data_IF_768490912948
#
_entry.id   IF_768490912948
#
_cell.length_a   1.000
_cell.length_b   1.000
_cell.length_c   1.000
_cell.angle_alpha   90.00
_cell.angle_beta   90.00
_cell.angle_gamma   90.00
#
_symmetry.space_group_name_H-M   'P 1'
#
loop_
_entity.id
_entity.type
_entity.pdbx_description
1 polymer ?
#
# COMPACT_ATOMS: atom_id res chain seq x y z
N UNK A 1 -25.47 -75.59 -26.86
CA UNK A 1 -24.27 -75.42 -28.04
C UNK A 1 -24.39 -74.01 -27.89
N UNK A 2 -23.19 -73.14 -27.57
CA UNK A 2 -22.77 -71.90 -27.88
C UNK A 2 -23.10 -70.78 -27.22
N UNK A 3 -22.89 -69.67 -26.15
CA UNK A 3 -21.46 -70.00 -25.85
C UNK A 3 -21.93 -68.27 -25.06
N UNK A 4 -20.88 -68.32 -23.72
CA UNK A 4 -20.54 -67.12 -23.29
C UNK A 4 -20.30 -65.87 -23.77
N UNK A 5 -20.44 -64.75 -23.57
CA UNK A 5 -19.30 -63.74 -23.52
C UNK A 5 -19.65 -62.75 -22.65
N UNK A 6 -19.29 -62.27 -20.83
CA UNK A 6 -19.43 -61.35 -20.42
C UNK A 6 -18.20 -59.82 -20.41
N UNK A 7 -18.70 -59.04 -20.22
CA UNK A 7 -18.20 -57.55 -19.69
C UNK A 7 -17.52 -57.00 -21.04
N UNK A 8 -17.91 -55.31 -20.86
CA UNK A 8 -16.97 -54.69 -20.59
C UNK A 8 -18.04 -52.90 -19.73
N UNK A 9 -17.92 -53.01 -18.56
CA UNK A 9 -18.11 -52.09 -18.06
C UNK A 9 -17.62 -50.40 -18.66
N UNK A 10 -17.94 -50.02 -19.38
CA UNK A 10 -17.70 -48.38 -19.44
C UNK A 10 -17.72 -47.89 -18.11
N UNK A 11 -15.94 -47.63 -17.57
CA UNK A 11 -16.20 -46.59 -16.48
C UNK A 11 -15.80 -45.39 -16.70
N UNK A 12 -16.80 -44.56 -16.62
CA UNK A 12 -16.27 -43.37 -16.78
C UNK A 12 -15.65 -42.87 -15.73
N UNK A 13 -14.14 -42.93 -16.42
CA UNK A 13 -13.59 -41.79 -15.63
C UNK A 13 -13.09 -40.76 -16.20
N UNK A 14 -14.54 -39.64 -15.60
CA UNK A 14 -14.10 -38.32 -15.26
C UNK A 14 -13.16 -38.15 -14.32
N UNK A 15 -12.12 -37.91 -15.12
CA UNK A 15 -10.96 -36.98 -14.15
C UNK A 15 -11.46 -35.59 -13.59
N UNK A 16 -11.62 -36.03 -12.05
CA UNK A 16 -11.63 -34.87 -11.82
C UNK A 16 -10.73 -33.64 -11.98
N UNK A 17 -11.19 -32.86 -12.50
CA UNK A 17 -10.49 -31.22 -13.26
C UNK A 17 -10.35 -31.21 -11.55
N UNK A 18 -9.06 -30.67 -11.12
CA UNK A 18 -8.78 -30.48 -9.68
C UNK A 18 -9.22 -29.36 -9.94
N UNK A 19 -10.71 -28.59 -9.25
CA UNK A 19 -10.57 -26.78 -9.06
C UNK A 19 -9.71 -26.31 -8.43
N UNK A 20 -9.02 -25.97 -8.38
CA UNK A 20 -7.91 -24.80 -7.73
C UNK A 20 -9.00 -24.07 -7.05
N UNK A 21 -8.61 -24.38 -5.68
CA UNK A 21 -8.95 -23.37 -4.46
C UNK A 21 -9.12 -22.33 -4.66
N UNK A 22 -9.94 -21.71 -4.23
CA UNK A 22 -10.00 -20.35 -4.25
C UNK A 22 -9.49 -19.80 -3.12
N UNK A 23 -8.31 -18.85 -3.30
CA UNK A 23 -7.20 -18.59 -2.66
C UNK A 23 -8.28 -17.43 -1.14
N UNK A 24 -8.45 -17.75 -0.38
CA UNK A 24 -9.31 -16.98 0.61
C UNK A 24 -8.34 -16.31 2.03
N UNK A 25 -8.01 -14.90 1.74
CA UNK A 25 -7.54 -14.40 2.51
C UNK A 25 -8.03 -13.70 3.81
N UNK A 26 -7.63 -14.33 5.09
CA UNK A 26 -8.85 -14.07 6.10
C UNK A 26 -7.51 -13.46 7.44
N UNK A 27 -7.73 -12.06 7.75
CA UNK A 27 -8.76 -11.44 7.10
C UNK A 27 -8.46 -10.98 5.67
N UNK A 28 -9.67 -9.96 4.88
CA UNK A 28 -9.24 -9.85 3.45
C UNK A 28 -7.79 -9.00 3.33
N UNK A 29 -7.35 -9.58 2.23
CA UNK A 29 -5.66 -8.95 1.94
C UNK A 29 -5.65 -7.45 2.19
N UNK A 30 -6.32 -6.95 1.86
CA UNK A 30 -6.60 -5.24 2.35
C UNK A 30 -6.61 -4.99 3.49
N UNK A 31 -7.13 -5.83 4.04
CA UNK A 31 -7.19 -5.57 6.32
C UNK A 31 -5.73 -6.15 6.55
N UNK A 32 -5.29 -6.55 5.39
CA UNK A 32 -3.77 -7.09 6.07
C UNK A 32 -2.82 -6.05 5.97
N UNK A 33 -2.90 -5.63 4.56
CA UNK A 33 -1.68 -4.33 4.62
C UNK A 33 -2.31 -3.06 5.55
N UNK A 34 -3.44 -2.63 5.80
CA UNK A 34 -3.80 -1.76 6.82
C UNK A 34 -3.21 -1.85 7.93
N UNK A 35 -3.67 -3.22 8.39
CA UNK A 35 -3.20 -4.13 9.55
C UNK A 35 -1.64 -4.22 10.24
N UNK A 36 -0.79 -3.93 8.51
CA UNK A 36 0.44 -3.68 8.69
C UNK A 36 1.17 -2.58 9.02
N UNK A 37 0.70 -1.33 8.26
CA UNK A 37 1.06 0.12 8.49
C UNK A 37 0.65 0.23 9.90
N UNK A 38 -0.68 0.10 10.62
CA UNK A 38 -1.59 0.13 11.50
C UNK A 38 -0.15 0.00 12.55
N UNK A 39 0.41 -1.13 12.79
CA UNK A 39 1.19 -2.08 13.72
C UNK A 39 2.79 -0.98 13.27
N UNK A 40 3.15 -0.42 12.43
CA UNK A 40 4.11 0.11 11.99
C UNK A 40 3.77 1.91 12.79
N UNK A 41 2.49 2.28 12.40
CA UNK A 41 2.29 3.42 13.33
C UNK A 41 2.59 3.48 15.05
N UNK A 42 1.96 2.04 15.69
CA UNK A 42 1.70 1.71 16.89
C UNK A 42 3.40 1.71 17.48
N UNK A 43 4.02 1.13 16.55
CA UNK A 43 5.50 0.90 17.16
C UNK A 43 6.55 2.21 17.04
N UNK A 44 6.41 2.80 15.92
CA UNK A 44 7.17 4.65 15.88
C UNK A 44 6.44 6.11 16.48
N UNK A 45 5.02 5.64 16.43
CA UNK A 45 4.11 6.68 16.64
C UNK A 45 4.44 8.11 15.98
N UNK A 46 4.67 8.23 14.56
CA UNK A 46 4.64 9.10 14.30
C UNK A 46 3.47 10.43 14.08
N UNK A 47 3.58 11.67 14.05
CA UNK A 47 3.01 12.85 14.52
C UNK A 47 2.47 13.14 13.12
N UNK A 48 2.85 13.48 11.90
CA UNK A 48 2.71 13.60 10.77
C UNK A 48 3.01 12.47 9.71
N UNK A 49 1.29 12.19 9.13
CA UNK A 49 1.18 10.69 8.08
C UNK A 49 0.48 11.13 7.29
N UNK A 50 1.23 10.99 5.50
CA UNK A 50 0.26 10.89 4.65
C UNK A 50 0.57 9.69 4.14
N UNK A 51 -0.94 9.39 3.15
CA UNK A 51 -1.55 8.03 2.66
C UNK A 51 -1.37 8.79 1.07
N UNK A 52 -0.49 8.36 0.02
CA UNK A 52 -0.02 8.78 -1.53
C UNK A 52 -0.98 7.37 -2.00
N UNK A 53 -2.20 7.75 -2.39
CA UNK A 53 -3.34 6.82 -3.22
C UNK A 53 -3.61 6.50 -2.30
N UNK A 54 -4.56 7.31 -1.59
CA UNK A 54 -5.35 6.72 -0.04
C UNK A 54 -6.94 6.15 -0.20
N UNK A 55 -7.21 6.37 -2.01
CA UNK A 55 -8.65 5.54 -2.66
C UNK A 55 -9.68 5.94 -1.92
N UNK A 56 -9.96 4.88 -0.78
CA UNK A 56 -11.68 5.13 -0.01
C UNK A 56 -11.80 6.01 1.28
N UNK A 57 -10.22 6.59 1.72
CA UNK A 57 -9.71 6.84 2.86
C UNK A 57 -10.03 5.61 4.07
N UNK A 58 -9.82 4.36 3.63
CA UNK A 58 -10.51 3.46 4.87
C UNK A 58 -8.82 3.43 5.67
N UNK A 59 -7.51 3.18 5.16
CA UNK A 59 -6.30 3.31 5.98
C UNK A 59 -6.71 4.76 6.52
N UNK A 60 -6.59 6.02 6.30
CA UNK A 60 -6.95 7.62 6.75
C UNK A 60 -7.72 7.08 8.30
N UNK A 61 -8.99 6.72 7.56
CA UNK A 61 -10.23 6.13 8.95
C UNK A 61 -9.58 5.78 10.22
N UNK A 62 -8.53 4.50 9.54
CA UNK A 62 -7.97 3.76 10.99
C UNK A 62 -7.46 4.20 11.48
N UNK A 63 -6.36 5.02 10.85
CA UNK A 63 -5.31 5.70 11.16
C UNK A 63 -5.73 6.73 12.47
N UNK A 64 -6.78 7.71 11.68
CA UNK A 64 -7.27 8.72 13.00
C UNK A 64 -7.39 8.37 14.27
N UNK A 65 -7.91 7.16 14.86
CA UNK A 65 -7.38 6.59 15.78
C UNK A 65 -6.65 6.52 16.86
N UNK A 66 -5.29 6.93 16.15
CA UNK A 66 -3.72 6.59 17.09
C UNK A 66 -3.86 8.52 17.85
N UNK A 67 -3.68 8.70 18.64
CA UNK A 67 -3.93 9.64 19.28
C UNK A 67 -2.13 10.14 19.02
N UNK A 68 -1.26 10.05 18.48
CA UNK A 68 0.30 10.00 18.11
C UNK A 68 0.13 10.81 17.02
N UNK A 69 -0.85 10.82 15.98
CA UNK A 69 -0.75 11.28 15.25
C UNK A 69 -1.69 12.76 15.27
N UNK A 70 -0.90 13.86 14.75
CA UNK A 70 -1.39 15.04 14.89
C UNK A 70 -1.81 15.91 13.63
N UNK A 71 -1.29 15.60 12.13
CA UNK A 71 -1.78 15.41 10.94
C UNK A 71 -1.47 14.53 10.48
N UNK A 72 -2.64 14.07 9.04
CA UNK A 72 -3.09 13.25 8.61
C UNK A 72 -3.69 13.88 7.45
N UNK A 73 -2.50 12.63 6.17
CA UNK A 73 -2.89 13.74 4.84
C UNK A 73 -3.18 12.50 3.84
N UNK A 74 -4.35 12.34 2.85
CA UNK A 74 -4.32 11.94 1.82
C UNK A 74 -4.64 12.59 0.69
N UNK A 75 -3.50 11.84 -0.57
CA UNK A 75 -3.49 12.41 -2.06
C UNK A 75 -3.85 11.14 -2.85
N UNK A 76 -5.03 11.65 -3.31
CA UNK A 76 -5.22 10.67 -4.66
C UNK A 76 -5.35 11.74 -5.98
N UNK A 77 -5.24 11.07 -6.95
CA UNK A 77 -5.75 11.91 -8.35
C UNK A 77 -7.70 11.30 -8.71
N UNK A 78 -8.04 10.52 -7.74
CA UNK A 78 -9.33 10.55 -7.84
C UNK A 78 -10.00 10.84 -6.31
N UNK A 79 -9.33 11.80 -6.03
CA UNK A 79 -10.02 12.21 -4.45
C UNK A 79 -11.59 13.17 -4.72
N UNK A 80 -11.74 13.44 -6.13
CA UNK A 80 -13.34 13.60 -6.38
C UNK A 80 -14.44 12.59 -6.54
N UNK A 81 -13.97 11.26 -6.50
CA UNK A 81 -15.09 10.27 -6.86
C UNK A 81 -14.82 9.64 -5.78
N UNK A 82 -14.14 9.69 -4.29
CA UNK A 82 -14.63 9.98 -2.68
C UNK A 82 -15.55 10.48 -2.45
N UNK A 83 -16.81 9.10 -1.75
CA UNK A 83 -18.28 9.97 -1.67
C UNK A 83 -17.98 10.96 -0.54
N UNK A 84 -19.01 11.44 -0.47
CA UNK A 84 -19.18 12.45 0.68
C UNK A 84 -19.57 11.96 2.19
N UNK A 85 -19.71 10.50 2.15
CA UNK A 85 -20.16 9.31 3.14
C UNK A 85 -18.78 8.95 3.40
N UNK A 86 -17.82 8.77 3.06
CA UNK A 86 -16.51 8.56 3.38
C UNK A 86 -15.89 9.34 3.69
N UNK A 87 -15.92 10.87 3.35
CA UNK A 87 -15.52 12.01 4.27
C UNK A 87 -16.22 12.63 5.50
N UNK A 88 -17.06 12.32 5.72
CA UNK A 88 -17.93 12.24 6.71
C UNK A 88 -17.21 11.23 7.87
N UNK A 89 -17.26 10.16 7.42
CA UNK A 89 -16.91 9.45 8.64
C UNK A 89 -15.54 9.93 9.02
N UNK A 90 -14.78 10.46 8.55
CA UNK A 90 -13.23 11.27 8.67
C UNK A 90 -13.36 12.10 10.32
N UNK A 91 -14.61 13.02 10.23
CA UNK A 91 -14.95 13.90 11.18
C UNK A 91 -14.92 13.19 12.19
N UNK A 92 -14.83 14.26 13.23
CA UNK A 92 -15.39 14.27 15.03
C UNK A 92 -16.52 13.31 14.95
N UNK A 93 -16.81 12.25 15.49
CA UNK A 93 -17.90 11.55 15.93
C UNK A 93 -18.39 11.75 17.28
N UNK A 94 -19.10 11.75 17.81
CA UNK A 94 -20.22 11.91 19.02
C UNK A 94 -18.70 11.05 20.00
N UNK A 95 -17.99 10.12 20.64
CA UNK A 95 -17.06 9.35 21.09
C UNK A 95 -16.06 10.35 21.18
N UNK A 96 -15.64 10.95 20.39
CA UNK A 96 -14.41 11.95 19.91
C UNK A 96 -14.27 13.22 20.96
N UNK A 97 -16.21 13.65 21.13
CA UNK A 97 -16.44 14.86 21.92
C UNK A 97 -16.38 14.62 23.20
N UNK A 98 -16.85 13.06 23.63
CA UNK A 98 -17.08 12.55 24.66
C UNK A 98 -15.44 12.53 25.55
N UNK A 99 -14.73 12.31 24.96
CA UNK A 99 -13.46 11.49 25.13
C UNK A 99 -12.59 11.91 24.08
N UNK A 100 -12.13 13.40 24.72
CA UNK A 100 -11.05 14.52 23.76
C UNK A 100 -9.74 14.18 23.57
N UNK A 101 -8.93 14.47 22.72
CA UNK A 101 -7.74 13.92 22.28
C UNK A 101 -6.83 14.92 23.20
N UNK A 102 -5.66 14.45 23.73
CA UNK A 102 -4.67 15.50 24.27
C UNK A 102 -4.02 16.16 23.50
N UNK A 103 -4.18 16.10 22.14
CA UNK A 103 -3.20 17.02 20.98
C UNK A 103 -4.35 16.83 19.87
N UNK A 104 -4.64 18.23 19.10
CA UNK A 104 -5.49 18.50 18.42
C UNK A 104 -4.96 17.17 17.04
N UNK A 105 -6.26 17.21 16.08
CA UNK A 105 -5.95 16.22 14.89
C UNK A 105 -6.34 16.88 13.70
N UNK A 106 -5.44 17.08 12.91
CA UNK A 106 -6.18 17.52 11.43
C UNK A 106 -5.96 16.82 10.36
N UNK A 107 -7.23 16.52 9.37
CA UNK A 107 -7.11 15.77 8.45
C UNK A 107 -7.27 16.28 7.45
N UNK A 108 -6.29 16.24 6.39
CA UNK A 108 -6.58 17.32 4.78
C UNK A 108 -6.22 16.25 3.63
N UNK A 109 -7.88 16.22 2.89
CA UNK A 109 -7.16 15.04 1.40
C UNK A 109 -6.93 16.01 0.63
N UNK A 110 -5.93 15.93 -0.53
CA UNK A 110 -5.50 16.62 -1.65
C UNK A 110 -6.25 15.85 -2.56
N UNK A 111 -6.33 16.18 -3.87
CA UNK A 111 -6.52 15.89 -5.41
C UNK A 111 -5.48 16.36 -5.83
N UNK A 112 -4.23 15.06 -6.69
CA UNK A 112 -2.97 15.25 -6.59
C UNK A 112 -2.46 14.05 -7.12
N UNK A 113 -1.24 14.42 -7.72
CA UNK A 113 -0.46 12.96 -8.58
C UNK A 113 0.76 12.64 -7.32
N UNK A 114 0.94 11.42 -6.32
CA UNK A 114 1.84 11.26 -6.59
C UNK A 114 3.55 11.69 -6.71
N UNK A 115 3.43 11.83 -7.74
CA UNK A 115 4.73 12.23 -9.03
C UNK A 115 4.70 13.67 -8.93
N UNK A 116 3.77 14.31 -8.43
CA UNK A 116 4.05 15.88 -8.22
C UNK A 116 4.49 16.27 -7.09
N UNK A 117 5.53 17.52 -6.75
CA UNK A 117 6.11 17.69 -5.58
C UNK A 117 5.15 19.00 -5.10
N UNK A 118 4.43 19.13 -3.52
CA UNK A 118 3.84 19.85 -2.78
C UNK A 118 4.12 19.86 -1.54
N UNK A 119 5.38 21.62 -1.34
CA UNK A 119 5.87 21.86 -0.34
C UNK A 119 4.96 21.48 1.21
N UNK A 120 3.66 21.45 1.53
CA UNK A 120 3.15 21.10 2.11
C UNK A 120 2.98 19.41 2.51
N UNK A 121 3.86 18.59 2.04
CA UNK A 121 4.29 17.17 2.44
C UNK A 121 5.29 16.97 2.89
N UNK A 122 6.32 18.22 3.12
CA UNK A 122 7.80 18.25 3.10
C UNK A 122 7.58 18.19 4.82
N UNK A 123 8.86 17.60 5.56
CA UNK A 123 8.74 16.95 6.84
C UNK A 123 7.80 15.87 7.64
N UNK A 124 6.97 15.21 6.79
CA UNK A 124 6.36 14.14 7.31
C UNK A 124 7.56 13.26 7.93
N UNK A 125 6.18 12.48 9.00
CA UNK A 125 7.63 11.18 9.96
C UNK A 125 7.34 10.12 8.88
N UNK A 126 5.76 9.51 8.18
CA UNK A 126 5.72 8.38 7.75
C UNK A 126 4.87 8.71 6.77
N UNK A 127 5.19 8.07 5.12
CA UNK A 127 4.41 8.11 3.72
C UNK A 127 3.79 6.59 3.59
N UNK A 128 3.10 6.56 3.70
CA UNK A 128 2.56 5.12 3.12
C UNK A 128 2.07 5.67 1.22
N UNK A 129 2.64 4.30 0.86
CA UNK A 129 2.02 4.33 -1.30
C UNK A 129 1.68 2.72 -0.92
N UNK A 130 0.23 2.43 -0.48
CA UNK A 130 -0.26 1.11 -0.74
C UNK A 130 -0.58 0.35 -1.68
N UNK A 131 -0.12 -0.35 -2.70
CA UNK A 131 -0.83 -0.93 -4.21
C UNK A 131 -0.79 0.38 -5.03
N UNK A 132 0.25 1.30 -4.60
CA UNK A 132 0.21 2.73 -5.59
C UNK A 132 1.37 2.19 -7.58
N UNK A 133 2.20 1.91 -7.13
CA UNK A 133 3.04 2.11 -8.11
C UNK A 133 3.00 1.29 -8.94
N UNK A 134 2.23 0.20 -9.04
CA UNK A 134 1.54 -0.86 -9.81
C UNK A 134 0.46 0.11 -11.28
N UNK A 135 0.37 1.45 -10.78
CA UNK A 135 -0.86 1.94 -10.93
C UNK A 135 0.19 2.98 -11.95
N UNK A 136 1.50 3.32 -11.90
CA UNK A 136 2.40 4.30 -12.16
C UNK A 136 2.60 3.81 -13.54
N UNK A 137 2.79 4.79 -14.89
CA UNK A 137 2.88 4.12 -15.80
C UNK A 137 5.25 4.77 -15.64
N UNK A 138 5.55 4.05 -16.65
CA UNK A 138 6.65 4.05 -16.62
C UNK A 138 7.37 5.31 -16.32
N UNK A 139 6.96 6.61 -16.96
CA UNK A 139 7.83 7.77 -16.47
C UNK A 139 7.16 8.46 -15.48
N UNK A 140 6.30 8.06 -14.88
CA UNK A 140 5.78 8.70 -13.67
C UNK A 140 6.35 7.70 -12.26
N UNK A 141 6.65 6.31 -12.89
CA UNK A 141 7.48 5.41 -11.89
C UNK A 141 8.95 5.91 -11.57
N UNK A 142 9.41 6.49 -13.28
CA UNK A 142 10.74 6.84 -12.95
C UNK A 142 10.74 8.17 -11.70
N UNK A 143 10.17 9.24 -11.94
CA UNK A 143 10.02 10.39 -11.49
C UNK A 143 9.99 10.37 -9.43
N UNK A 144 8.76 9.36 -9.14
CA UNK A 144 8.34 8.91 -8.39
C UNK A 144 9.50 8.89 -6.86
N UNK A 145 10.43 7.80 -7.13
CA UNK A 145 11.74 8.59 -6.68
C UNK A 145 11.74 9.82 -5.68
N UNK A 146 12.20 10.77 -7.16
CA UNK A 146 12.93 11.79 -6.90
C UNK A 146 11.86 12.53 -5.80
N UNK A 147 10.56 12.22 -6.23
CA UNK A 147 9.35 13.36 -5.17
C UNK A 147 9.61 12.74 -3.94
N UNK A 148 9.03 11.48 -3.40
CA UNK A 148 9.06 11.24 -2.27
C UNK A 148 10.29 10.62 -1.41
N UNK A 149 11.38 10.47 -1.84
CA UNK A 149 12.46 9.75 -0.98
C UNK A 149 13.71 11.32 -1.08
N UNK A 150 13.41 11.73 -2.55
CA UNK A 150 14.40 13.35 -2.28
C UNK A 150 13.64 14.31 -2.23
N UNK A 151 12.46 15.08 -2.79
CA UNK A 151 11.98 15.85 -1.96
C UNK A 151 11.38 15.93 -0.61
N UNK A 152 10.53 14.78 -0.75
CA UNK A 152 9.28 14.99 0.44
C UNK A 152 9.90 14.53 1.44
N UNK A 153 11.63 13.25 1.92
CA UNK A 153 12.27 12.81 2.22
C UNK A 153 11.64 12.34 3.84
N UNK A 154 10.66 11.70 4.16
CA UNK A 154 10.15 11.30 5.40
C UNK A 154 11.04 10.56 5.80
N UNK A 155 10.87 10.22 7.72
CA UNK A 155 11.53 9.43 8.29
C UNK A 155 11.43 8.05 7.84
N UNK A 156 10.25 7.36 7.74
CA UNK A 156 9.53 6.13 7.52
C UNK A 156 8.86 6.27 5.73
N UNK A 157 8.97 5.26 4.98
CA UNK A 157 8.24 5.24 3.82
C UNK A 157 7.94 4.05 3.70
N UNK A 158 6.53 3.53 3.89
CA UNK A 158 6.03 2.21 3.55
C UNK A 158 5.21 2.11 2.10
N UNK A 159 6.32 0.97 1.24
CA UNK A 159 5.64 0.77 -0.34
C UNK A 159 4.89 -0.39 -0.22
N UNK A 160 3.64 -0.68 -0.75
CA UNK A 160 3.61 -2.32 -0.95
C UNK A 160 2.98 -2.12 -2.58
N UNK A 161 3.31 -3.53 -2.96
CA UNK A 161 2.79 -3.98 -4.58
C UNK A 161 2.61 -5.52 -4.50
N UNK A 162 1.81 -6.03 -5.84
CA UNK A 162 1.60 -7.27 -5.70
C UNK A 162 2.92 -8.07 -6.15
N UNK A 163 3.26 -8.95 -5.73
CA UNK A 163 4.00 -10.33 -6.07
C UNK A 163 3.65 -11.52 -7.11
N UNK A 164 3.74 -11.41 -8.34
CA UNK A 164 3.53 -11.58 -9.45
C UNK A 164 4.03 -13.06 -9.47
N UNK A 165 5.04 -13.48 -8.79
CA UNK A 165 4.74 -15.15 -8.92
C UNK A 165 4.20 -15.92 -7.64
N UNK A 166 3.56 -15.11 -7.04
CA UNK A 166 1.74 -15.75 -6.34
C UNK A 166 0.76 -15.84 -7.32
N UNK A 167 0.81 -15.26 -8.33
CA UNK A 167 -0.62 -14.88 -9.51
C UNK A 167 -0.55 -16.45 -10.18
N UNK A 168 -0.07 -17.65 -10.14
CA UNK A 168 0.14 -18.58 -10.35
C UNK A 168 -1.36 -19.60 -9.49
N UNK A 169 -1.16 -19.24 -8.31
CA UNK A 169 -2.08 -19.76 -7.41
C UNK A 169 -3.32 -19.46 -7.64
N UNK A 170 -3.70 -18.20 -7.87
CA UNK A 170 -5.22 -18.04 -8.64
C UNK A 170 -5.72 -18.61 -9.24
N UNK A 171 -7.08 -18.79 -9.96
CA UNK A 171 -7.78 -19.50 -10.64
C UNK A 171 -7.79 -18.79 -12.24
N UNK A 172 -7.80 -17.78 -11.96
CA UNK A 172 -7.08 -16.71 -13.49
C UNK A 172 -6.38 -15.50 -13.38
N UNK A 173 -5.42 -14.84 -13.81
CA UNK A 173 -4.94 -14.34 -14.41
C UNK A 173 -3.10 -14.09 -14.65
N UNK A 174 -2.83 -13.25 -15.52
CA UNK A 174 -1.29 -12.81 -15.73
C UNK A 174 -1.34 -11.69 -14.64
N UNK A 175 -2.15 -11.38 -14.98
CA UNK A 175 -2.14 -9.67 -13.65
C UNK A 175 -3.62 -9.74 -12.72
N UNK A 176 -3.75 -9.63 -11.56
CA UNK A 176 -4.64 -9.39 -10.55
C UNK A 176 -5.51 -8.44 -10.71
N UNK A 177 -5.07 -7.32 -11.53
CA UNK A 177 -6.28 -6.23 -11.60
C UNK A 177 -5.86 -5.82 -13.28
N UNK A 178 -7.02 -5.50 -13.70
CA UNK A 178 -6.71 -4.85 -15.41
C UNK A 178 -6.17 -3.15 -15.50
N UNK A 179 -6.30 -2.41 -14.47
CA UNK A 179 -5.45 -1.28 -14.47
C UNK A 179 -4.01 -1.31 -13.79
N UNK A 180 -3.69 -2.00 -13.73
CA UNK A 180 -1.95 -2.11 -13.26
C UNK A 180 -1.01 -2.53 -14.55
N UNK A 181 -0.49 -1.30 -14.55
CA UNK A 181 0.42 -1.40 -15.60
C UNK A 181 1.68 -2.24 -15.32
N UNK A 182 2.11 -2.80 -14.39
CA UNK A 182 2.88 -3.88 -14.11
C UNK A 182 2.47 -4.48 -12.80
N UNK A 183 3.47 -5.61 -12.66
CA UNK A 183 3.41 -6.57 -11.76
C UNK A 183 4.78 -6.97 -11.43
N UNK A 184 5.32 -6.71 -10.27
CA UNK A 184 7.02 -7.40 -10.14
C UNK A 184 6.49 -8.36 -9.26
N UNK A 185 7.80 -9.12 -9.91
CA UNK A 185 8.30 -9.97 -8.94
C UNK A 185 9.24 -10.01 -7.53
N UNK A 186 9.56 -10.79 -7.00
CA UNK A 186 10.52 -10.47 -5.62
C UNK A 186 11.56 -9.71 -6.02
N UNK A 187 12.15 -10.42 -6.74
CA UNK A 187 13.21 -9.72 -7.46
C UNK A 187 13.61 -8.64 -7.81
N UNK A 188 12.80 -8.25 -8.66
CA UNK A 188 12.70 -6.61 -9.64
C UNK A 188 12.18 -5.51 -8.63
N UNK A 189 11.20 -6.25 -7.52
CA UNK A 189 11.03 -5.41 -6.74
C UNK A 189 12.19 -4.90 -5.72
N UNK A 190 12.64 -6.06 -5.24
CA UNK A 190 13.96 -5.91 -4.24
C UNK A 190 15.16 -4.71 -4.63
N UNK A 191 15.23 -5.50 -6.51
CA UNK A 191 16.56 -4.69 -7.15
C UNK A 191 16.14 -3.10 -6.78
N UNK A 192 15.23 -2.79 -7.36
CA UNK A 192 14.25 -1.58 -7.88
C UNK A 192 14.07 -0.62 -5.80
N UNK A 193 13.87 -1.12 -4.85
CA UNK A 193 13.86 -0.70 -3.56
C UNK A 193 14.91 -0.68 -3.29
N UNK A 194 15.93 -1.23 -3.42
CA UNK A 194 17.39 -1.14 -2.83
C UNK A 194 18.25 0.00 -4.00
N UNK A 195 18.15 -0.10 -4.83
CA UNK A 195 18.62 1.07 -5.35
C UNK A 195 18.01 2.13 -5.18
N UNK A 196 17.06 2.32 -5.36
CA UNK A 196 15.80 3.76 -4.57
C UNK A 196 16.79 3.69 -3.16
N UNK A 197 16.64 2.77 -2.00
CA UNK A 197 17.41 3.12 -0.71
C UNK A 197 18.50 3.61 -0.83
N UNK A 198 19.33 3.32 -1.56
CA UNK A 198 20.89 3.52 -1.56
C UNK A 198 21.44 4.91 -2.23
N UNK A 199 20.23 5.30 -3.28
CA UNK A 199 20.53 6.62 -4.11
C UNK A 199 20.12 7.98 -3.27
N UNK A 200 18.92 7.36 -2.35
CA UNK A 200 18.66 8.46 -1.14
C UNK A 200 18.72 8.36 0.20
N UNK A 201 19.75 7.67 0.44
CA UNK A 201 20.31 7.45 1.90
C UNK A 201 18.81 6.53 2.76
N UNK A 202 18.47 5.41 2.43
CA UNK A 202 17.68 4.90 3.46
C UNK A 202 18.17 3.55 3.37
N UNK A 203 17.48 2.94 4.60
CA UNK A 203 18.01 1.41 4.80
C UNK A 203 16.24 1.03 4.19
N UNK A 204 16.38 -0.54 3.70
CA UNK A 204 15.14 -1.20 3.12
C UNK A 204 14.90 -2.36 4.18
N UNK A 205 13.81 -2.72 4.74
CA UNK A 205 13.40 -4.27 4.88
C UNK A 205 12.30 -4.69 4.04
N UNK A 206 12.48 -5.95 3.76
CA UNK A 206 11.73 -6.67 2.70
C UNK A 206 10.75 -7.32 3.60
N UNK A 207 9.56 -7.58 3.50
CA UNK A 207 8.47 -8.50 4.40
C UNK A 207 6.93 -8.41 3.21
N UNK A 208 5.86 -8.82 3.60
CA UNK A 208 4.29 -8.92 3.11
C UNK A 208 3.49 -9.21 3.84
N UNK A 209 1.91 -9.12 3.09
CA UNK A 209 1.23 -9.73 3.66
C UNK A 209 0.40 -11.15 2.75
N UNK A 210 -0.19 -11.59 3.06
CA UNK A 210 -0.96 -13.06 2.87
C UNK A 210 -0.19 -13.88 2.40
N UNK A 211 0.30 -14.61 3.44
CA UNK A 211 0.88 -15.68 3.30
C UNK A 211 0.38 -16.99 2.05
N UNK A 212 1.58 -17.65 1.64
CA UNK A 212 0.58 -18.17 0.79
C UNK A 212 0.17 -19.80 1.69
N UNK A 213 -0.78 -20.71 0.30
CA UNK A 213 -1.52 -21.66 1.43
C UNK A 213 0.10 -22.95 1.54
N UNK A 214 -0.02 -23.61 2.50
CA UNK A 214 0.48 -24.70 2.96
C UNK A 214 1.49 -25.27 1.25
N UNK A 215 2.36 -25.79 1.45
CA UNK A 215 2.83 -26.55 0.17
C UNK A 215 3.33 -25.53 -1.12
N UNK A 216 2.98 -24.14 -0.92
CA UNK A 216 3.20 -23.02 -1.57
C UNK A 216 4.22 -21.71 -1.22
N UNK A 217 5.05 -22.17 -0.18
CA UNK A 217 5.73 -21.57 0.83
C UNK A 217 6.70 -20.40 -0.29
N UNK A 218 7.10 -20.99 -1.47
CA UNK A 218 7.86 -20.69 -2.19
C UNK A 218 8.10 -19.28 -3.05
N UNK A 219 6.96 -18.91 -2.98
CA UNK A 219 6.32 -17.91 -3.70
C UNK A 219 6.37 -16.76 -3.29
N UNK A 220 6.33 -16.67 -1.65
CA UNK A 220 6.41 -15.71 -0.82
C UNK A 220 5.32 -15.37 -0.67
N UNK A 221 4.95 -14.32 -0.40
CA UNK A 221 3.78 -13.24 0.16
C UNK A 221 3.12 -13.12 -0.81
N UNK A 222 1.30 -12.81 -0.94
CA UNK A 222 0.88 -12.22 -1.67
C UNK A 222 0.66 -10.66 -2.08
N UNK A 223 1.12 -10.18 -0.93
CA UNK A 223 1.56 -8.46 -1.06
C UNK A 223 2.97 -8.22 -0.59
N UNK A 224 4.11 -7.90 -1.77
CA UNK A 224 5.60 -7.67 -0.64
C UNK A 224 5.30 -6.46 -1.00
N UNK A 225 6.32 -5.75 0.67
CA UNK A 225 5.98 -4.50 1.05
C UNK A 225 7.91 -4.29 1.43
N UNK A 226 8.07 -3.40 1.00
CA UNK A 226 9.13 -2.31 1.39
C UNK A 226 9.17 -1.69 2.58
N UNK A 227 10.06 -1.61 3.73
CA UNK A 227 10.06 -0.81 4.62
C UNK A 227 10.71 0.27 4.54
N UNK A 228 11.14 1.37 4.39
CA UNK A 228 12.59 2.17 4.15
C UNK A 228 12.32 3.14 5.49
N UNK A 229 13.98 3.33 5.78
CA UNK A 229 13.83 4.19 7.21
C UNK A 229 15.28 4.56 6.61
N UNK A 230 14.84 6.20 7.03
CA UNK A 230 15.85 7.24 6.72
C UNK A 230 17.38 6.97 7.13
N UNK A 231 18.79 6.85 7.10
CA UNK A 231 19.27 6.50 7.92
C UNK A 231 19.94 8.27 8.24
N UNK A 232 19.76 7.86 9.46
CA UNK A 232 20.63 9.27 10.34
C UNK A 232 22.24 9.91 9.99
N UNK A 233 21.21 11.04 9.26
CA UNK A 233 22.72 11.64 8.05
C UNK A 233 23.23 12.07 10.01
N UNK A 234 24.45 12.59 10.19
CA UNK A 234 25.26 13.64 11.21
C UNK A 234 24.26 15.03 10.56
N UNK A 235 23.91 15.61 11.81
CA UNK A 235 23.36 17.22 11.40
C UNK A 235 24.92 17.38 10.87
N UNK A 236 23.98 18.43 9.31
CA UNK A 236 24.02 19.18 8.60
C UNK A 236 23.03 19.60 8.44
N UNK A 237 22.91 21.01 8.82
CA UNK A 237 21.72 22.46 9.27
C UNK A 237 21.60 22.36 7.91
N UNK A 238 20.65 22.58 6.52
CA UNK A 238 20.78 22.93 5.95
C UNK A 238 19.35 23.49 5.56
N UNK A 239 19.20 24.89 6.21
CA UNK A 239 17.91 25.56 5.95
C UNK A 239 17.50 25.89 4.75
N UNK A 240 17.44 25.20 3.87
CA UNK A 240 17.09 25.44 2.54
C UNK A 240 15.43 25.70 2.53
N UNK A 241 15.34 26.79 2.50
CA UNK A 241 13.69 27.38 1.84
C UNK A 241 13.63 26.60 0.67
N UNK A 242 12.47 25.21 0.59
CA UNK A 242 12.20 24.81 -0.70
C UNK A 242 10.74 25.69 -0.52
N UNK A 243 11.56 26.44 -1.70
CA UNK A 243 10.15 27.73 -2.86
C UNK A 243 8.37 26.84 -2.31
N UNK A 244 7.80 27.77 -1.80
CA UNK A 244 6.60 27.45 -1.75
C UNK A 244 5.29 26.86 -2.78
N UNK A 245 5.56 25.44 -3.61
CA UNK A 245 4.87 24.76 -4.21
C UNK A 245 3.51 24.06 -4.08
N UNK A 246 2.33 24.61 -4.28
CA UNK A 246 1.47 24.11 -3.84
C UNK A 246 0.23 23.71 -4.90
N UNK A 247 0.67 22.60 -5.33
CA UNK A 247 0.25 22.10 -6.50
C UNK A 247 -0.86 21.41 -6.42
N UNK A 248 -1.15 20.73 -4.90
CA UNK A 248 -2.41 19.95 -4.86
C UNK A 248 -3.72 20.60 -4.75
N UNK A 249 -5.18 20.29 -5.09
CA UNK A 249 -5.88 20.75 -4.66
C UNK A 249 -6.37 20.37 -3.62
N UNK A 250 -7.02 21.26 -2.71
CA UNK A 250 -7.59 20.80 -0.95
C UNK A 250 -9.15 20.22 -1.95
N UNK A 251 -9.26 19.44 -1.12
CA UNK A 251 -10.85 18.56 -1.70
C UNK A 251 -11.66 18.77 -0.47
N UNK A 252 -10.90 18.52 1.15
CA UNK A 252 -11.31 18.63 2.71
C UNK A 252 -10.48 18.73 3.30
N UNK A 253 -10.99 19.91 4.53
CA UNK A 253 -10.09 20.12 5.53
C UNK A 253 -10.85 19.59 6.86
N UNK A 254 -10.66 18.75 7.64
CA UNK A 254 -11.50 18.30 9.02
C UNK A 254 -10.90 18.25 10.46
#
# INVERSE_FOLDING_TARGET
MGENKECSSMVDNCEEVPTKEVIEFRPPLYKQRYFFVKNLVQQHKPKKVADLGFGDATLIWMLKYHHCIEHLVGVDTYAGSTSQWEISNLSPSVGDYLVPRDLDLTITLYRGSAVQKDSRLVGFDLMTCIELIEHLDSEDLAKFPEVVFGYYSPRIIIISTPNSEFNPLFPASTFRHLDHKFEWNRIQFQTWASDVANLYDYSVEFTGVGSPPAGAEHVGYCTQIGVFQKNEAKATESCISTPEEHVYETVSIL
#
